data_IF_073736336979
#
_entry.id   IF_073736336979
#
_cell.length_a   1.000
_cell.length_b   1.000
_cell.length_c   1.000
_cell.angle_alpha   90.00
_cell.angle_beta   90.00
_cell.angle_gamma   90.00
#
_symmetry.space_group_name_H-M   'P 1'
#
loop_
_entity.id
_entity.type
_entity.pdbx_description
1 polymer ?
#
# COMPACT_ATOMS: atom_id res chain seq x y z
N UNK A 1 5.36 -13.64 12.48
CA UNK A 1 5.43 -14.82 11.69
C UNK A 1 4.25 -16.17 11.63
N UNK A 2 3.88 -16.43 12.99
CA UNK A 2 2.75 -17.00 12.71
C UNK A 2 1.65 -16.57 12.16
N UNK A 3 1.10 -15.22 11.96
CA UNK A 3 0.39 -14.78 11.17
C UNK A 3 0.58 -14.67 10.27
N UNK A 4 1.43 -14.31 9.04
CA UNK A 4 1.79 -14.35 7.95
C UNK A 4 1.20 -15.91 7.06
N UNK A 5 2.29 -16.39 7.75
CA UNK A 5 1.71 -18.42 7.80
C UNK A 5 -0.10 -18.50 7.19
N UNK A 6 -0.85 -18.48 8.43
CA UNK A 6 -2.03 -18.40 8.19
C UNK A 6 -2.75 -17.75 6.96
N UNK A 7 -2.26 -16.23 6.66
CA UNK A 7 -2.15 -15.63 5.48
C UNK A 7 -1.85 -16.22 4.10
N UNK A 8 -0.81 -17.05 4.30
CA UNK A 8 -0.40 -17.50 2.81
C UNK A 8 -1.79 -18.85 2.80
N UNK A 9 -1.81 -19.04 3.44
CA UNK A 9 -2.96 -20.50 3.47
C UNK A 9 -4.13 -19.97 2.97
N UNK A 10 -4.39 -18.88 3.68
CA UNK A 10 -5.64 -18.54 3.42
C UNK A 10 -6.16 -17.47 2.21
N UNK A 11 -4.63 -16.77 1.72
CA UNK A 11 -4.41 -16.75 0.39
C UNK A 11 -4.41 -17.72 -1.05
N UNK A 12 -3.76 -18.61 -0.85
CA UNK A 12 -3.76 -19.54 -1.27
C UNK A 12 -5.42 -20.42 -1.46
N UNK A 13 -6.43 -20.50 -0.61
CA UNK A 13 -7.42 -20.84 -0.91
C UNK A 13 -8.19 -19.66 -1.95
N UNK A 14 -7.65 -18.70 -2.05
CA UNK A 14 -8.89 -17.30 -2.40
C UNK A 14 -9.56 -16.75 -1.27
N UNK A 15 -9.31 -16.98 -0.06
CA UNK A 15 -9.45 -15.77 1.00
C UNK A 15 -8.67 -14.30 1.11
N UNK A 16 -9.54 -13.35 1.20
CA UNK A 16 -8.73 -12.09 0.93
C UNK A 16 -8.61 -12.11 2.45
N UNK A 17 -6.96 -11.86 2.50
CA UNK A 17 -6.21 -11.38 3.28
C UNK A 17 -6.10 -9.54 3.67
N UNK A 18 -5.94 -9.46 4.79
CA UNK A 18 -5.73 -7.63 5.28
C UNK A 18 -4.36 -7.43 4.51
N UNK A 19 -3.54 -8.24 5.17
CA UNK A 19 -1.66 -8.16 4.75
C UNK A 19 -1.78 -9.66 3.56
N UNK A 20 -1.09 -9.09 2.62
CA UNK A 20 -1.04 -10.03 1.43
C UNK A 20 0.72 -10.80 1.69
N UNK A 21 0.66 -12.01 1.95
CA UNK A 21 1.89 -12.28 2.69
C UNK A 21 2.96 -12.66 1.18
N UNK A 22 2.43 -12.63 -0.15
CA UNK A 22 3.42 -13.08 -1.48
C UNK A 22 3.86 -11.29 -1.60
N UNK A 23 2.77 -10.00 -1.35
CA UNK A 23 3.56 -9.10 -1.14
C UNK A 23 5.10 -8.90 -0.62
N UNK A 24 4.28 -9.19 0.73
CA UNK A 24 5.12 -8.66 2.18
C UNK A 24 6.67 -9.42 1.85
N UNK A 25 6.58 -11.15 1.14
CA UNK A 25 7.79 -11.64 0.64
C UNK A 25 8.70 -11.19 -0.44
N UNK A 26 7.89 -10.37 -0.97
CA UNK A 26 9.34 -9.91 -2.06
C UNK A 26 9.33 -8.32 -1.32
N UNK A 27 8.51 -7.33 -0.99
CA UNK A 27 9.39 -6.12 -0.50
C UNK A 27 10.06 -6.84 0.64
N UNK A 28 10.15 -7.51 1.35
CA UNK A 28 11.09 -8.43 2.65
C UNK A 28 12.36 -8.48 1.50
N UNK A 29 12.43 -9.19 0.39
CA UNK A 29 13.61 -9.83 -0.32
C UNK A 29 14.35 -8.33 -1.13
N UNK A 30 13.88 -7.30 -1.00
CA UNK A 30 14.09 -6.40 -2.07
C UNK A 30 15.12 -5.54 -1.24
N UNK A 31 15.47 -5.71 -0.21
CA UNK A 31 16.15 -4.71 0.86
C UNK A 31 17.24 -4.50 0.37
N UNK A 32 17.80 -3.23 -0.25
CA UNK A 32 19.19 -2.62 -0.69
C UNK A 32 20.43 -3.21 0.54
N UNK A 33 21.17 -3.93 -0.07
CA UNK A 33 22.66 -4.41 1.27
C UNK A 33 23.20 -2.98 2.06
N UNK A 34 22.72 -1.91 1.25
CA UNK A 34 23.32 -0.78 1.62
C UNK A 34 22.65 0.00 2.81
N UNK A 35 21.49 -0.11 3.05
CA UNK A 35 20.53 0.81 3.61
C UNK A 35 20.34 0.57 5.03
N UNK A 36 20.70 1.02 6.00
CA UNK A 36 19.85 0.67 7.49
C UNK A 36 18.00 0.33 7.76
N UNK A 37 17.81 -0.42 8.53
CA UNK A 37 16.47 -0.68 8.86
C UNK A 37 15.47 0.39 8.67
N UNK A 38 16.22 1.61 9.92
CA UNK A 38 15.61 2.07 9.83
C UNK A 38 15.58 3.58 8.59
N UNK A 39 16.44 4.27 7.75
CA UNK A 39 16.13 4.48 6.80
C UNK A 39 14.73 4.04 6.17
N UNK A 40 15.04 2.37 5.62
CA UNK A 40 14.10 2.15 4.89
C UNK A 40 12.72 2.25 5.33
N UNK A 41 12.14 2.16 6.61
CA UNK A 41 11.21 2.69 7.35
C UNK A 41 10.76 4.15 7.22
N UNK A 42 11.81 4.60 7.19
CA UNK A 42 11.28 6.20 6.70
C UNK A 42 10.99 6.27 5.31
N UNK A 43 11.65 5.66 4.12
CA UNK A 43 11.04 5.88 2.77
C UNK A 43 10.11 5.55 2.65
N UNK A 44 9.70 4.34 3.52
CA UNK A 44 8.15 4.09 3.52
C UNK A 44 7.25 4.78 4.11
N UNK A 45 7.44 5.71 5.10
CA UNK A 45 6.31 6.66 5.87
C UNK A 45 6.57 8.28 4.19
N UNK A 46 7.79 8.08 4.26
CA UNK A 46 7.61 9.64 2.87
C UNK A 46 7.13 9.05 2.07
N UNK A 47 7.17 7.89 1.34
CA UNK A 47 6.30 7.69 0.39
C UNK A 47 4.79 7.94 0.75
N UNK A 48 3.96 7.30 1.59
CA UNK A 48 2.64 7.68 2.43
C UNK A 48 2.55 9.47 1.83
N UNK A 49 3.37 9.85 2.16
CA UNK A 49 3.26 11.64 2.15
C UNK A 49 3.20 11.76 1.06
N UNK A 50 4.19 11.37 0.33
CA UNK A 50 4.42 11.71 -1.28
C UNK A 50 3.11 11.44 -2.14
N UNK A 51 2.35 10.40 -1.71
CA UNK A 51 1.10 9.89 -2.39
C UNK A 51 0.15 10.69 -2.06
N UNK A 52 0.00 11.16 -0.52
CA UNK A 52 -1.12 11.70 -0.31
C UNK A 52 -1.13 13.04 -1.18
N UNK A 53 0.22 14.06 -0.82
CA UNK A 53 0.01 15.37 -1.10
C UNK A 53 0.29 15.16 -2.77
N UNK A 54 0.37 14.30 -3.60
CA UNK A 54 0.17 14.08 -4.77
C UNK A 54 -1.20 13.87 -5.51
N UNK A 55 -2.28 13.45 -4.52
CA UNK A 55 -3.70 12.85 -4.85
C UNK A 55 -4.49 14.05 -5.58
N UNK A 56 -4.12 15.61 -5.30
CA UNK A 56 -4.78 16.51 -5.84
C UNK A 56 -4.47 16.93 -7.16
N UNK A 57 -3.28 16.53 -7.53
CA UNK A 57 -2.79 16.63 -8.80
C UNK A 57 -3.85 15.91 -9.92
N UNK A 58 -4.22 14.59 -9.27
CA UNK A 58 -5.73 13.95 -9.95
C UNK A 58 -6.66 14.50 -10.70
N UNK A 59 -6.75 15.86 -9.78
CA UNK A 59 -8.10 16.50 -10.03
C UNK A 59 -7.76 17.56 -11.57
N UNK A 60 -6.73 17.49 -11.91
CA UNK A 60 -6.42 18.17 -13.09
C UNK A 60 -6.25 18.08 -14.06
N UNK A 61 -5.95 16.65 -13.89
CA UNK A 61 -6.06 14.95 -15.33
C UNK A 61 -7.61 15.33 -16.29
N UNK A 62 -8.13 15.27 -17.07
CA UNK A 62 -9.05 15.35 -17.63
C UNK A 62 -9.60 13.71 -17.73
N UNK A 63 -8.50 12.52 -17.66
CA UNK A 63 -8.58 11.23 -17.62
C UNK A 63 -9.52 10.76 -16.27
N UNK A 64 -9.57 11.80 -15.50
CA UNK A 64 -9.88 11.84 -13.87
C UNK A 64 -11.27 12.18 -13.83
N UNK A 65 -12.20 11.89 -14.89
CA UNK A 65 -13.34 11.94 -14.54
C UNK A 65 -14.47 10.31 -14.62
N UNK A 66 -15.15 10.49 -13.43
CA UNK A 66 -15.81 9.55 -13.06
C UNK A 66 -16.89 8.68 -13.73
N UNK A 67 -16.63 7.54 -14.43
CA UNK A 67 -17.77 6.86 -15.60
C UNK A 67 -18.71 6.20 -14.81
N UNK A 68 -20.16 6.68 -14.78
CA UNK A 68 -21.31 5.82 -13.91
C UNK A 68 -21.36 4.61 -14.40
N UNK A 69 -21.23 4.53 -16.13
CA UNK A 69 -21.42 3.10 -16.60
C UNK A 69 -20.53 2.25 -16.40
N UNK A 70 -19.37 2.36 -15.98
CA UNK A 70 -18.57 0.85 -15.79
C UNK A 70 -17.85 1.33 -14.77
N UNK A 71 -18.63 2.25 -13.44
CA UNK A 71 -18.03 2.39 -12.19
C UNK A 71 -16.87 2.37 -11.90
N UNK A 72 -15.77 3.75 -12.72
CA UNK A 72 -14.59 4.01 -12.70
C UNK A 72 -14.10 4.96 -13.49
N UNK A 73 -12.98 4.68 -12.74
CA UNK A 73 -12.05 6.32 -13.55
C UNK A 73 -11.23 5.23 -14.87
N UNK A 74 -10.96 6.54 -15.99
CA UNK A 74 -10.84 6.04 -17.21
C UNK A 74 -9.20 5.83 -17.16
N UNK A 75 -8.44 6.81 -16.28
CA UNK A 75 -7.25 6.59 -15.98
C UNK A 75 -6.73 5.72 -14.82
N UNK A 76 -7.92 4.88 -14.20
CA UNK A 76 -7.12 3.80 -13.16
C UNK A 76 -7.68 4.32 -11.93
N UNK A 77 -7.94 5.32 -11.08
CA UNK A 77 -6.87 5.99 -10.12
C UNK A 77 -7.70 5.88 -8.66
N UNK A 78 -9.37 4.86 -9.32
CA UNK A 78 -10.10 4.16 -8.07
C UNK A 78 -8.73 2.92 -7.47
N UNK A 79 -8.17 2.36 -8.22
CA UNK A 79 -7.38 1.04 -8.32
C UNK A 79 -5.96 1.71 -6.92
N UNK A 80 -5.78 3.35 -6.95
CA UNK A 80 -5.01 3.47 -5.90
C UNK A 80 -4.92 3.00 -4.79
N UNK A 81 -6.64 3.29 -3.98
CA UNK A 81 -6.98 3.17 -3.09
C UNK A 81 -6.89 1.91 -2.56
N UNK A 82 -6.65 0.80 -3.47
CA UNK A 82 -6.45 -0.88 -3.53
C UNK A 82 -4.84 -0.80 -3.29
N UNK A 83 -4.04 0.09 -4.28
CA UNK A 83 -2.12 0.04 -3.79
C UNK A 83 -2.25 0.71 -2.80
N UNK A 84 -2.73 1.52 -2.03
CA UNK A 84 -2.37 2.54 -0.91
C UNK A 84 -2.70 1.69 -0.07
N UNK A 85 -3.62 0.65 0.63
CA UNK A 85 -3.99 0.09 1.32
C UNK A 85 -3.07 -1.42 1.16
N UNK A 86 -3.29 -1.97 0.25
CA UNK A 86 -1.86 -2.86 0.40
C UNK A 86 0.01 -3.11 0.34
N UNK A 87 -0.04 -2.12 -0.14
CA UNK A 87 1.47 -1.79 0.08
C UNK A 87 1.82 -1.07 1.17
N UNK A 88 1.39 -0.60 1.63
CA UNK A 88 1.38 0.37 3.19
C UNK A 88 1.07 -0.79 4.24
N UNK A 89 0.20 -1.94 4.22
CA UNK A 89 0.19 -3.08 5.05
C UNK A 89 1.40 -4.07 4.60
N UNK A 90 1.88 -4.19 3.77
CA UNK A 90 3.45 -4.43 3.56
C UNK A 90 4.04 -3.98 3.89
N UNK A 91 4.80 -3.01 3.65
CA UNK A 91 5.71 -2.11 3.93
C UNK A 91 5.97 -2.27 5.31
N UNK A 92 4.57 -1.81 6.22
CA UNK A 92 4.21 -1.34 7.68
C UNK A 92 4.67 -2.94 8.64
N UNK A 93 4.27 -3.95 7.98
CA UNK A 93 5.00 -5.60 8.73
C UNK A 93 5.87 -5.86 8.30
N UNK A 94 6.63 -5.12 7.53
CA UNK A 94 8.15 -5.99 6.91
C UNK A 94 8.69 -4.69 8.00
N UNK A 95 8.44 -3.71 8.15
CA UNK A 95 9.23 -2.80 9.31
C UNK A 95 8.74 -2.88 10.52
N UNK A 96 7.48 -3.97 10.98
CA UNK A 96 7.43 -4.07 12.39
C UNK A 96 6.63 -2.72 12.62
N UNK A 97 5.85 -1.96 12.04
CA UNK A 97 4.99 -0.75 12.48
C UNK A 97 3.50 -0.72 12.13
N UNK A 98 2.88 -0.31 13.35
CA UNK A 98 1.33 -0.29 13.11
C UNK A 98 0.72 0.10 11.87
N UNK A 99 0.25 -0.28 10.99
CA UNK A 99 -0.33 0.06 9.72
C UNK A 99 -1.89 0.81 10.00
N UNK A 100 -2.73 0.78 10.82
CA UNK A 100 -3.67 1.98 11.15
C UNK A 100 -3.04 2.87 11.42
N UNK A 101 -2.31 3.00 12.29
CA UNK A 101 -1.63 4.27 12.67
C UNK A 101 -1.36 5.86 11.64
N UNK A 102 -0.70 4.51 10.63
CA UNK A 102 0.14 5.62 9.13
C UNK A 102 -0.85 5.59 8.26
N UNK A 103 -1.82 4.35 7.94
CA UNK A 103 -2.82 5.21 7.40
C UNK A 103 -4.20 6.04 7.71
N UNK A 104 -4.29 5.97 8.95
CA UNK A 104 -5.36 7.27 9.86
C UNK A 104 -4.15 8.35 9.42
N UNK A 105 -2.81 8.87 9.21
CA UNK A 105 -1.96 9.68 8.98
C UNK A 105 -2.25 10.38 7.47
N UNK A 106 -2.09 9.27 6.97
CA UNK A 106 -2.15 9.46 5.35
C UNK A 106 -3.25 10.32 4.99
N UNK A 107 -4.97 9.53 6.26
CA UNK A 107 -5.96 10.41 5.29
C UNK A 107 -6.29 11.98 6.10
N UNK A 108 -5.42 12.56 6.73
CA UNK A 108 -5.19 13.33 7.54
C UNK A 108 -4.69 14.45 6.87
N UNK A 109 -3.43 14.29 5.80
CA UNK A 109 -2.90 14.96 4.73
C UNK A 109 -3.30 15.53 3.72
#
# INVERSE_FOLDING_TARGET
QVTLTIFELASAAGIPCEVDPALVNVLAGNKPDVSSPEEDSKVACLLLVFVAVSLPLLASDPASIYNTEVDAYNNTIHCLAKAIIHVSAALFTVHNKNIETHLKEFLLV
#
